data_IF_804099439685
#
_entry.id   IF_804099439685
#
_cell.length_a   1.000
_cell.length_b   1.000
_cell.length_c   1.000
_cell.angle_alpha   90.00
_cell.angle_beta   90.00
_cell.angle_gamma   90.00
#
_symmetry.space_group_name_H-M   'P 1'
#
loop_
_entity.id
_entity.type
_entity.pdbx_description
1 polymer ?
#
# COMPACT_ATOMS: atom_id res chain seq x y z
N UNK A 1 -14.85 -9.29 -13.97
CA UNK A 1 -15.36 -9.94 -12.85
C UNK A 1 -15.18 -11.22 -13.06
N UNK A 2 -14.98 -11.95 -14.10
CA UNK A 2 -15.07 -13.41 -14.25
C UNK A 2 -13.91 -13.74 -14.13
N UNK A 3 -12.82 -13.10 -14.71
CA UNK A 3 -11.74 -13.17 -15.09
C UNK A 3 -10.86 -13.33 -13.87
N UNK A 4 -11.05 -12.34 -13.43
CA UNK A 4 -10.99 -12.48 -11.77
C UNK A 4 -11.13 -13.40 -10.44
N UNK A 5 -11.88 -13.76 -11.32
CA UNK A 5 -12.51 -15.17 -9.71
C UNK A 5 -12.08 -16.41 -10.19
N UNK A 6 -11.89 -16.35 -11.86
CA UNK A 6 -11.11 -17.97 -12.23
C UNK A 6 -9.39 -17.45 -11.59
N UNK A 7 -8.91 -16.44 -11.78
CA UNK A 7 -7.79 -16.50 -11.45
C UNK A 7 -7.45 -16.34 -9.92
N UNK A 8 -8.32 -15.81 -9.35
CA UNK A 8 -8.47 -16.22 -7.50
C UNK A 8 -8.29 -17.57 -7.49
N UNK A 9 -9.44 -18.21 -7.74
CA UNK A 9 -9.74 -19.69 -7.75
C UNK A 9 -7.84 -20.46 -7.95
N UNK A 10 -7.66 -20.36 -9.17
CA UNK A 10 -6.26 -20.48 -9.75
C UNK A 10 -4.98 -20.99 -9.00
N UNK A 11 -4.65 -19.35 -8.48
CA UNK A 11 -3.62 -19.10 -7.81
C UNK A 11 -3.10 -19.48 -6.47
N UNK A 12 -2.33 -19.82 -6.39
CA UNK A 12 -2.00 -20.65 -4.95
C UNK A 12 -1.11 -19.49 -3.96
N UNK A 13 -0.26 -18.42 -4.95
CA UNK A 13 0.50 -17.34 -4.11
C UNK A 13 0.13 -16.91 -3.58
N UNK A 14 0.17 -16.12 -2.53
CA UNK A 14 -0.68 -15.23 -1.41
C UNK A 14 -0.56 -14.01 -1.90
N UNK A 15 0.36 -13.54 -2.11
CA UNK A 15 0.56 -11.76 -2.58
C UNK A 15 -0.54 -11.72 -3.56
N UNK A 16 -0.11 -12.55 -5.23
CA UNK A 16 -1.43 -12.59 -5.76
C UNK A 16 -2.65 -12.72 -5.62
N UNK A 17 -2.67 -13.63 -4.73
CA UNK A 17 -4.24 -14.09 -3.95
C UNK A 17 -4.82 -12.88 -3.78
N UNK A 18 -3.98 -12.13 -2.62
CA UNK A 18 -4.20 -10.85 -2.02
C UNK A 18 -5.04 -9.77 -2.62
N UNK A 19 -3.89 -9.85 -3.51
CA UNK A 19 -4.10 -8.61 -5.05
C UNK A 19 -5.58 -8.62 -5.54
N UNK A 20 -5.76 -10.00 -6.14
CA UNK A 20 -7.09 -10.26 -6.72
C UNK A 20 -8.13 -9.93 -5.82
N UNK A 21 -8.13 -10.26 -4.53
CA UNK A 21 -8.87 -9.95 -3.63
C UNK A 21 -9.37 -8.69 -3.31
N UNK A 22 -8.00 -7.59 -3.53
CA UNK A 22 -8.23 -6.19 -3.65
C UNK A 22 -9.14 -5.87 -4.40
N UNK A 23 -8.64 -6.15 -6.13
CA UNK A 23 -8.90 -5.99 -7.33
C UNK A 23 -10.82 -6.23 -7.02
N UNK A 24 -11.16 -7.36 -6.64
CA UNK A 24 -12.57 -7.26 -6.30
C UNK A 24 -13.48 -6.96 -5.59
N UNK A 25 -12.62 -6.41 -4.19
CA UNK A 25 -13.59 -5.66 -3.11
C UNK A 25 -13.34 -3.91 -4.09
N UNK A 26 -12.43 -3.76 -4.46
CA UNK A 26 -12.89 -2.36 -5.81
C UNK A 26 -13.28 -2.30 -6.60
N UNK A 27 -13.46 -3.40 -7.35
CA UNK A 27 -14.84 -4.04 -8.40
C UNK A 27 -16.09 -3.39 -7.54
N UNK A 28 -16.32 -4.18 -6.60
CA UNK A 28 -17.33 -4.89 -5.88
C UNK A 28 -17.82 -3.08 -5.43
N UNK A 29 -16.85 -2.53 -4.90
CA UNK A 29 -17.38 -1.31 -4.23
C UNK A 29 -18.17 0.03 -5.36
N UNK A 30 -18.28 -0.48 -6.49
CA UNK A 30 -18.27 0.12 -7.92
C UNK A 30 -19.91 -0.42 -8.75
N UNK A 31 -19.83 -1.95 -8.37
CA UNK A 31 -20.71 -2.56 -9.05
C UNK A 31 -21.44 -3.35 -8.09
N UNK A 32 -21.29 -4.22 -6.78
CA UNK A 32 -21.73 -4.67 -5.82
C UNK A 32 -21.74 -4.60 -4.59
N UNK A 33 -22.65 -4.15 -3.91
CA UNK A 33 -22.44 -3.71 -2.20
C UNK A 33 -22.59 -5.28 -1.93
N UNK A 34 -23.08 -6.30 -2.12
CA UNK A 34 -22.33 -7.55 -1.43
C UNK A 34 -20.79 -8.10 -2.06
N UNK A 35 -20.75 -8.16 -3.22
CA UNK A 35 -19.08 -8.31 -3.28
C UNK A 35 -17.88 -7.98 -2.61
N UNK A 36 -18.21 -6.29 -2.88
CA UNK A 36 -17.26 -6.09 -1.62
C UNK A 36 -17.31 -6.10 -0.22
N UNK A 37 -18.53 -6.26 0.41
CA UNK A 37 -18.38 -6.91 1.69
C UNK A 37 -18.06 -7.99 1.81
N UNK A 38 -18.25 -9.08 0.97
CA UNK A 38 -17.48 -10.62 0.82
C UNK A 38 -16.32 -10.58 0.99
N UNK A 39 -15.60 -9.66 0.02
CA UNK A 39 -13.82 -9.15 -0.02
C UNK A 39 -13.39 -8.65 0.68
N UNK A 40 -13.78 -7.15 1.40
CA UNK A 40 -13.92 -6.60 2.86
C UNK A 40 -13.16 -7.24 3.71
N UNK A 41 -14.56 -8.51 3.81
CA UNK A 41 -14.17 -9.14 5.30
C UNK A 41 -13.37 -10.06 4.84
N UNK A 42 -12.97 -10.85 3.82
CA UNK A 42 -11.97 -12.11 4.01
C UNK A 42 -10.52 -11.13 4.07
N UNK A 43 -10.25 -9.73 3.39
CA UNK A 43 -9.06 -9.31 3.62
C UNK A 43 -8.36 -8.73 4.99
N UNK A 44 -9.99 -8.97 5.93
CA UNK A 44 -9.74 -8.59 7.32
C UNK A 44 -9.59 -9.49 8.00
N UNK A 45 -10.31 -10.57 7.90
CA UNK A 45 -10.11 -12.06 8.61
C UNK A 45 -9.03 -12.96 8.36
N UNK A 46 -8.95 -12.73 7.20
CA UNK A 46 -7.25 -14.11 6.90
C UNK A 46 -6.50 -13.53 6.55
N UNK A 47 -5.67 -12.18 6.03
CA UNK A 47 -4.94 -11.55 6.02
C UNK A 47 -4.53 -10.86 7.19
N UNK A 48 -5.76 -10.13 8.22
CA UNK A 48 -5.30 -9.54 9.54
C UNK A 48 -4.91 -8.18 8.98
N UNK A 49 -5.70 -7.16 7.66
CA UNK A 49 -5.33 -6.34 7.23
C UNK A 49 -6.75 -5.71 6.78
N UNK A 50 -6.63 -4.56 7.16
CA UNK A 50 -7.82 -3.39 7.40
C UNK A 50 -7.00 -2.12 5.97
N UNK A 51 -8.26 -2.78 4.95
CA UNK A 51 -7.62 -1.79 3.54
C UNK A 51 -9.29 -1.05 3.63
N UNK A 52 -9.33 0.33 3.39
CA UNK A 52 -10.62 1.05 2.88
C UNK A 52 -10.84 0.42 1.28
N UNK A 53 -11.72 0.07 1.11
CA UNK A 53 -12.26 0.72 -0.20
C UNK A 53 -12.41 1.64 -1.08
N UNK A 54 -12.53 2.73 -0.32
CA UNK A 54 -12.52 4.45 -0.84
C UNK A 54 -10.91 4.58 -0.84
N UNK A 55 -9.52 3.84 -0.59
CA UNK A 55 -8.24 4.23 -0.85
C UNK A 55 -8.20 3.75 -2.47
N UNK A 56 -7.20 5.25 -2.78
CA UNK A 56 -6.93 4.63 -4.33
C UNK A 56 -5.36 4.37 -4.26
N UNK A 57 -5.82 3.01 -4.88
CA UNK A 57 -4.59 1.97 -4.71
C UNK A 57 -4.65 1.24 -6.45
N UNK A 58 -3.43 1.72 -6.90
CA UNK A 58 -3.50 0.92 -8.54
C UNK A 58 -2.90 -0.43 -8.67
N UNK A 59 -3.33 -0.59 -9.79
CA UNK A 59 -3.61 -2.52 -9.27
C UNK A 59 -2.16 -3.03 -9.61
N UNK A 60 -0.98 -2.42 -9.85
CA UNK A 60 0.29 -2.69 -10.55
C UNK A 60 0.75 -2.30 -8.56
N UNK A 61 0.43 -2.14 -8.11
CA UNK A 61 1.19 -2.31 -6.42
C UNK A 61 1.11 -3.80 -6.33
N UNK A 62 1.90 -3.91 -5.71
CA UNK A 62 2.54 -5.51 -5.05
C UNK A 62 2.81 -5.41 -3.06
N UNK A 63 2.17 -6.71 -2.71
CA UNK A 63 1.87 -6.96 -1.37
C UNK A 63 2.86 -8.42 -1.42
N UNK A 64 4.13 -7.90 -1.36
CA UNK A 64 4.95 -9.28 -0.89
C UNK A 64 4.53 -10.44 0.33
N UNK A 65 4.43 -9.41 1.24
CA UNK A 65 3.98 -10.38 2.82
C UNK A 65 3.01 -9.79 3.18
N UNK A 66 1.30 -9.82 2.76
CA UNK A 66 -0.21 -9.21 2.94
C UNK A 66 -0.38 -9.75 4.31
N UNK A 67 -0.08 -9.08 5.50
CA UNK A 67 -0.23 -9.69 6.91
C UNK A 67 0.05 -8.47 7.56
N UNK A 68 -1.68 -7.69 8.28
CA UNK A 68 -1.38 -6.38 9.28
C UNK A 68 -1.60 -5.31 8.34
N UNK A 69 -1.60 -5.02 7.21
CA UNK A 69 -1.51 -3.85 6.78
C UNK A 69 -2.58 -3.27 6.89
N UNK A 70 -2.40 -1.54 7.26
CA UNK A 70 -3.95 -0.76 7.30
C UNK A 70 -3.46 0.19 6.59
N UNK A 71 -4.56 0.76 5.42
CA UNK A 71 -4.95 1.49 4.58
C UNK A 71 -5.86 2.30 4.51
N UNK A 72 -6.06 3.91 4.90
CA UNK A 72 -7.21 4.52 5.46
C UNK A 72 -7.49 4.87 3.97
N UNK A 73 -8.92 5.46 3.88
CA UNK A 73 -10.11 6.16 2.75
C UNK A 73 -9.49 6.99 2.00
N UNK A 74 -8.41 8.26 2.60
CA UNK A 74 -8.09 8.61 1.63
C UNK A 74 -6.30 8.40 1.02
N UNK A 75 -5.91 7.95 1.66
CA UNK A 75 -4.68 6.98 0.85
C UNK A 75 -4.29 7.07 -0.67
N UNK A 76 -3.35 6.84 -1.29
CA UNK A 76 -3.45 6.98 -2.67
C UNK A 76 -1.90 6.57 -2.74
N UNK A 77 -1.72 5.39 -3.39
CA UNK A 77 -0.66 4.26 -3.77
C UNK A 77 -0.36 4.33 -5.29
N UNK A 78 0.62 5.46 -6.20
CA UNK A 78 0.80 4.78 -7.46
C UNK A 78 1.57 3.70 -7.89
N UNK A 79 1.76 3.20 -8.87
CA UNK A 79 2.24 2.16 -9.98
C UNK A 79 3.56 1.89 -9.62
N UNK A 80 3.70 0.61 -9.65
CA UNK A 80 5.06 -0.06 -8.84
C UNK A 80 5.40 0.06 -7.14
N UNK A 81 5.30 0.59 -6.67
CA UNK A 81 5.10 0.42 -5.34
C UNK A 81 4.65 -0.71 -4.56
N UNK A 82 5.86 -0.82 -3.62
CA UNK A 82 5.43 -2.62 -2.92
C UNK A 82 5.65 -2.12 -1.27
N UNK A 83 4.31 -2.72 -0.79
CA UNK A 83 4.37 -2.42 0.71
C UNK A 83 4.03 -3.91 1.13
N UNK A 84 4.79 -3.75 2.34
CA UNK A 84 5.19 -4.77 3.13
C UNK A 84 4.05 -5.11 4.15
N UNK A 85 4.43 -6.61 5.09
CA UNK A 85 3.70 -6.41 6.20
C UNK A 85 3.66 -5.11 7.71
N UNK A 86 2.32 -4.99 8.13
CA UNK A 86 2.32 -4.42 9.42
C UNK A 86 2.67 -2.88 8.74
N UNK A 87 2.78 -2.21 7.35
CA UNK A 87 2.28 -0.73 7.52
C UNK A 87 0.95 0.19 7.33
N UNK A 88 1.17 0.74 8.14
CA UNK A 88 0.08 1.47 7.94
C UNK A 88 0.29 3.05 7.32
N UNK A 89 -0.84 3.50 7.02
CA UNK A 89 -1.11 4.51 5.95
C UNK A 89 -2.48 5.17 6.29
N UNK A 90 -2.25 6.07 7.08
CA UNK A 90 -3.35 6.57 8.12
C UNK A 90 -3.47 8.10 8.28
N UNK A 91 -4.54 8.64 9.13
CA UNK A 91 -4.80 9.90 8.92
C UNK A 91 -3.54 10.57 10.53
N UNK A 92 -3.65 11.60 10.91
CA UNK A 92 -3.15 12.33 12.42
C UNK A 92 -4.34 12.64 12.58
N UNK A 93 -5.36 12.85 12.62
CA UNK A 93 -7.09 13.01 13.09
C UNK A 93 -6.86 14.44 12.73
N UNK A 94 -6.18 15.03 12.35
CA UNK A 94 -6.51 16.95 11.74
C UNK A 94 -7.85 16.50 11.28
N UNK A 95 -8.63 18.13 11.10
CA UNK A 95 -9.87 18.46 10.50
C UNK A 95 -10.09 18.10 9.20
N UNK A 96 -9.41 17.67 8.74
CA UNK A 96 -8.90 17.28 6.84
C UNK A 96 -9.34 15.62 6.47
N UNK A 97 -8.64 15.31 7.80
CA UNK A 97 -8.46 13.88 7.68
C UNK A 97 -7.90 13.06 6.92
N UNK A 98 -6.62 14.14 5.87
CA UNK A 98 -5.66 13.82 5.05
C UNK A 98 -4.91 12.18 5.48
N UNK A 99 -4.74 11.79 4.33
CA UNK A 99 -3.76 10.75 4.33
C UNK A 99 -2.17 11.04 3.34
N UNK A 100 -1.36 9.99 3.89
CA UNK A 100 -0.31 9.90 2.63
C UNK A 100 -0.37 9.37 1.21
N UNK A 101 -0.08 10.60 -0.07
CA UNK A 101 -0.28 9.88 -1.26
C UNK A 101 1.48 9.40 -1.81
N UNK A 102 1.74 8.52 -2.09
CA UNK A 102 2.75 7.11 -2.37
C UNK A 102 2.95 7.76 -3.49
N UNK A 103 4.02 7.93 -4.24
CA UNK A 103 4.32 8.19 -5.65
C UNK A 103 4.75 6.71 -6.06
N UNK A 104 5.06 6.85 -7.69
CA UNK A 104 5.51 5.91 -8.36
C UNK A 104 7.08 4.94 -7.43
N UNK A 105 6.76 3.44 -7.86
CA UNK A 105 8.34 2.81 -7.75
C UNK A 105 8.85 3.04 -6.02
N UNK A 106 7.86 3.35 -5.25
CA UNK A 106 8.16 3.30 -3.77
C UNK A 106 7.98 2.31 -2.55
N UNK A 107 8.89 1.80 -2.28
CA UNK A 107 9.82 1.12 -1.69
C UNK A 107 9.04 1.08 -0.04
N UNK A 108 7.76 0.45 0.41
CA UNK A 108 7.67 0.97 2.09
C UNK A 108 7.79 -0.53 2.94
N UNK A 109 8.81 -0.49 3.51
CA UNK A 109 9.14 -1.41 4.58
C UNK A 109 8.01 -1.86 5.53
N UNK A 110 8.65 -3.03 5.87
CA UNK A 110 7.64 -3.21 7.17
C UNK A 110 7.57 -2.61 8.41
N UNK A 111 6.47 -2.94 8.82
CA UNK A 111 6.10 -2.17 10.48
C UNK A 111 6.06 -0.61 10.01
N UNK A 112 6.22 0.17 8.47
CA UNK A 112 6.58 1.52 8.74
C UNK A 112 4.97 2.20 8.78
N UNK A 113 4.91 3.24 9.15
CA UNK A 113 3.87 4.37 9.47
C UNK A 113 4.30 5.63 8.81
N UNK A 114 2.90 5.39 7.73
CA UNK A 114 2.76 7.04 6.62
C UNK A 114 1.63 7.41 7.43
N UNK A 115 1.78 8.71 8.06
CA UNK A 115 0.63 9.91 8.73
C UNK A 115 0.34 10.74 8.18
N UNK A 116 -0.59 11.80 8.06
CA UNK A 116 -1.35 12.39 7.96
C UNK A 116 -0.91 13.15 6.41
N UNK A 117 -1.41 14.21 6.11
CA UNK A 117 -1.38 14.35 4.52
C UNK A 117 0.00 14.95 4.19
N UNK A 118 0.53 13.55 3.64
CA UNK A 118 2.03 13.93 3.43
C UNK A 118 2.13 13.41 2.09
N UNK A 119 3.26 13.69 1.35
CA UNK A 119 3.66 13.51 0.14
C UNK A 119 4.87 12.40 -0.13
N UNK A 120 4.90 11.01 -0.24
CA UNK A 120 5.80 10.61 -0.13
C UNK A 120 6.45 10.40 -1.70
N UNK A 121 7.86 10.94 -2.65
CA UNK A 121 7.96 10.98 -3.55
C UNK A 121 8.82 9.87 -4.32
N UNK A 122 8.57 9.91 -5.63
CA UNK A 122 8.85 8.93 -6.36
C UNK A 122 10.15 8.27 -6.18
N UNK A 123 10.41 6.49 -6.24
CA UNK A 123 11.66 6.13 -6.35
C UNK A 123 12.35 6.01 -4.54
N UNK A 124 11.11 6.21 -3.75
CA UNK A 124 11.73 6.06 -2.25
C UNK A 124 11.31 4.77 -1.72
N UNK A 125 12.78 4.94 -0.59
CA UNK A 125 12.69 4.11 0.31
C UNK A 125 12.65 4.23 1.97
N UNK A 126 11.19 3.68 1.95
CA UNK A 126 10.80 3.95 3.51
C UNK A 126 11.11 2.69 4.23
N UNK A 127 12.47 2.55 5.00
CA UNK A 127 12.95 1.87 5.84
C UNK A 127 11.96 0.92 6.72
N UNK A 128 12.24 -0.43 7.17
CA UNK A 128 11.05 -0.84 8.38
C UNK A 128 10.87 -0.13 9.40
N UNK A 129 10.00 0.27 9.63
CA UNK A 129 9.36 0.25 11.60
C UNK A 129 9.97 1.58 10.67
N UNK A 130 9.80 2.46 9.79
CA UNK A 130 10.06 4.13 9.82
C UNK A 130 8.60 4.47 10.20
N UNK A 131 8.89 5.71 11.31
CA UNK A 131 7.39 6.59 10.94
C UNK A 131 7.93 7.44 10.15
N UNK A 132 6.68 8.20 9.20
CA UNK A 132 6.97 9.41 8.71
C UNK A 132 5.86 10.07 8.46
N UNK A 133 5.62 11.57 9.00
CA UNK A 133 4.85 12.49 9.28
C UNK A 133 5.38 13.74 8.55
N UNK A 134 6.22 13.92 8.23
CA UNK A 134 6.39 15.04 6.89
C UNK A 134 6.74 14.42 5.35
N UNK A 135 6.31 15.27 4.27
CA UNK A 135 6.63 15.13 3.12
C UNK A 135 7.86 14.88 2.65
N UNK A 136 8.31 14.01 1.57
CA UNK A 136 9.91 13.06 1.16
C UNK A 136 9.52 13.33 -0.11
N UNK A 137 11.06 14.01 -0.51
CA UNK A 137 10.99 14.63 -1.98
C UNK A 137 11.53 13.53 -2.70
N UNK A 138 11.48 13.13 -4.18
CA UNK A 138 11.92 12.13 -4.79
C UNK A 138 13.66 11.48 -4.72
N UNK A 139 13.47 9.78 -5.17
CA UNK A 139 14.92 9.36 -4.62
C UNK A 139 15.49 9.44 -2.60
N UNK A 140 14.94 9.30 -1.99
CA UNK A 140 15.39 9.71 -0.61
C UNK A 140 14.54 8.03 0.02
N UNK A 141 15.75 8.39 1.19
CA UNK A 141 15.09 6.68 1.92
C UNK A 141 15.14 7.66 3.26
N UNK A 142 14.26 6.93 4.15
CA UNK A 142 14.07 6.95 5.58
C UNK A 142 14.27 5.98 6.32
N UNK A 143 14.98 6.44 7.27
CA UNK A 143 14.43 5.27 8.27
C UNK A 143 14.19 5.80 10.08
N UNK A 144 13.83 5.38 10.68
CA UNK A 144 13.59 5.33 12.11
C UNK A 144 12.36 7.20 11.83
N UNK A 145 12.95 7.73 12.64
CA UNK A 145 11.34 8.69 12.46
C UNK A 145 11.90 9.85 11.56
N UNK A 146 11.51 10.20 10.94
CA UNK A 146 11.65 11.23 9.32
C UNK A 146 12.98 11.30 9.20
N UNK A 147 13.87 10.26 9.34
CA UNK A 147 15.86 10.54 9.12
C UNK A 147 15.61 10.65 7.65
N UNK A 148 15.33 11.43 6.77
CA UNK A 148 15.83 11.59 5.58
C UNK A 148 17.41 11.31 5.41
N UNK A 149 17.81 9.71 4.03
CA UNK A 149 18.96 9.64 3.79
C UNK A 149 18.59 9.63 2.45
N UNK A 150 19.75 10.80 1.76
CA UNK A 150 19.25 11.11 0.25
C UNK A 150 20.51 9.74 0.28
N UNK A 151 20.04 8.55 -0.86
CA UNK A 151 20.59 7.81 -1.86
C UNK A 151 21.10 8.21 -3.03
N UNK A 152 22.86 9.07 -3.14
CA UNK A 152 22.55 9.26 -4.80
C UNK A 152 22.37 7.38 -5.46
N UNK A 153 21.89 7.27 -6.06
CA UNK A 153 21.27 6.17 -6.73
C UNK A 153 22.13 6.52 -8.00
N UNK A 154 22.61 5.74 -8.23
CA UNK A 154 23.39 5.56 -9.66
C UNK A 154 22.53 4.91 -10.37
N UNK A 155 22.32 4.65 -11.36
CA UNK A 155 21.74 4.73 -12.57
C UNK A 155 21.57 2.53 -12.00
N UNK A 156 22.38 2.29 -11.84
CA UNK A 156 22.76 0.70 -11.87
C UNK A 156 22.04 -0.12 -10.30
N UNK A 157 21.46 0.98 -9.84
CA UNK A 157 21.23 -0.14 -8.22
C UNK A 157 19.50 0.29 -8.55
N UNK A 158 19.31 0.83 -9.51
CA UNK A 158 17.45 0.16 -9.51
C UNK A 158 16.81 -1.39 -9.49
N UNK A 159 17.47 -2.25 -9.52
CA UNK A 159 17.04 -3.56 -9.59
C UNK A 159 16.85 -4.03 -8.30
N UNK A 160 15.54 -3.95 -7.93
CA UNK A 160 15.47 -4.57 -6.69
C UNK A 160 15.12 -6.20 -7.04
N UNK A 161 15.37 -6.75 -6.29
CA UNK A 161 15.34 -8.48 -6.27
C UNK A 161 14.02 -8.67 -6.64
#
# INVERSE_FOLDING_TARGET
>A
MFGLLLKWISTSDPSRRFRIELDLMFWGAQHSRFIRKRFQRRIFYVYNCDISHLADIHPSVCFPHPSGIVIGSQAKVESGSRIYQQVTIGSNFNSDNSMARVKKNTYIGSGAKLIGGIEIGENCRIGANAIVTKSVADYCSIVGNNKVIRTKLTDAEIVLP
#
